data_IF_770925293596
#
_entry.id   IF_770925293596
#
_cell.length_a   1.000
_cell.length_b   1.000
_cell.length_c   1.000
_cell.angle_alpha   90.00
_cell.angle_beta   90.00
_cell.angle_gamma   90.00
#
_symmetry.space_group_name_H-M   'P 1'
#
loop_
_entity.id
_entity.type
_entity.pdbx_description
1 polymer ?
#
# COMPACT_ATOMS: atom_id res chain seq x y z
N UNK A 1 -0.03 4.05 -21.01
CA UNK A 1 -1.75 3.72 -21.91
C UNK A 1 -2.16 5.28 -21.66
N UNK A 2 -2.02 5.71 -23.34
CA UNK A 2 -3.34 7.11 -23.10
C UNK A 2 -4.95 6.07 -23.17
N UNK A 3 -5.83 6.88 -22.79
CA UNK A 3 -7.30 6.68 -22.11
C UNK A 3 -8.06 7.39 -23.35
N UNK A 4 -9.06 7.03 -24.13
CA UNK A 4 -10.08 7.47 -25.18
C UNK A 4 -11.07 7.69 -24.73
N UNK A 5 -11.44 7.57 -23.13
CA UNK A 5 -12.69 7.67 -23.26
C UNK A 5 -12.80 7.63 -21.25
N UNK A 6 -13.72 8.22 -20.98
CA UNK A 6 -14.18 8.27 -19.76
C UNK A 6 -14.48 7.17 -19.24
N UNK A 7 -14.77 6.08 -19.74
CA UNK A 7 -15.07 5.03 -19.36
C UNK A 7 -13.69 4.37 -18.54
N UNK A 8 -12.82 4.27 -19.70
CA UNK A 8 -11.38 4.19 -19.63
C UNK A 8 -10.85 4.71 -18.66
N UNK A 9 -10.99 5.56 -18.02
CA UNK A 9 -10.59 6.70 -16.90
C UNK A 9 -11.25 6.30 -15.58
N UNK A 10 -12.04 5.89 -15.50
CA UNK A 10 -12.85 5.11 -14.39
C UNK A 10 -12.75 3.60 -14.43
N UNK A 11 -12.36 2.94 -15.58
CA UNK A 11 -12.11 1.80 -15.38
C UNK A 11 -10.53 1.62 -14.59
N UNK A 12 -9.26 2.62 -15.35
CA UNK A 12 -8.11 2.71 -14.78
C UNK A 12 -8.08 3.53 -12.90
N UNK A 13 -8.64 4.02 -12.84
CA UNK A 13 -9.09 4.51 -11.49
C UNK A 13 -9.53 3.75 -10.53
N UNK A 14 -10.18 2.83 -11.00
CA UNK A 14 -10.94 1.16 -10.33
C UNK A 14 -10.16 0.56 -9.98
N UNK A 15 -9.29 0.13 -11.39
CA UNK A 15 -8.01 -0.80 -10.80
C UNK A 15 -7.06 -0.50 -9.96
N UNK A 16 -7.53 1.21 -9.51
CA UNK A 16 -5.78 1.64 -8.46
C UNK A 16 -4.62 1.93 -9.54
N UNK A 17 -4.72 2.51 -10.63
CA UNK A 17 -3.69 2.28 -11.30
C UNK A 17 -3.58 4.47 -11.29
N UNK A 18 -2.48 4.89 -11.53
CA UNK A 18 -1.94 6.23 -11.39
C UNK A 18 -2.72 7.11 -12.58
N UNK A 19 -3.49 7.55 -12.12
CA UNK A 19 -4.21 8.58 -13.65
C UNK A 19 -3.72 9.71 -13.82
N UNK A 20 -2.92 10.32 -15.00
CA UNK A 20 -2.51 11.68 -15.20
C UNK A 20 -3.71 12.58 -16.73
N UNK A 21 -3.63 13.67 -16.67
CA UNK A 21 -4.00 14.11 -17.35
C UNK A 21 -3.03 15.71 -17.89
N UNK A 22 -3.40 16.16 -19.15
CA UNK A 22 -2.59 16.95 -19.12
C UNK A 22 -3.88 18.00 -20.83
N UNK A 23 -3.34 18.91 -20.67
CA UNK A 23 -4.31 19.98 -22.13
C UNK A 23 -3.83 19.57 -23.40
N UNK A 24 -4.30 19.02 -24.49
CA UNK A 24 -4.25 18.98 -25.68
C UNK A 24 -3.06 19.83 -26.47
N UNK A 25 -2.00 19.34 -26.73
CA UNK A 25 -0.88 20.01 -27.44
C UNK A 25 0.24 20.28 -26.37
N UNK A 26 -0.29 20.03 -25.01
CA UNK A 26 0.53 19.91 -23.73
C UNK A 26 1.41 18.63 -23.50
N UNK A 27 2.87 18.38 -23.11
CA UNK A 27 3.31 17.24 -22.69
C UNK A 27 3.50 17.66 -21.33
N UNK A 28 2.87 18.36 -20.53
CA UNK A 28 2.63 18.65 -18.45
C UNK A 28 1.97 17.93 -18.06
N UNK A 29 2.10 16.62 -17.88
CA UNK A 29 1.64 15.58 -17.53
C UNK A 29 1.19 15.74 -15.63
N UNK A 30 -0.32 16.07 -15.48
CA UNK A 30 -0.67 16.36 -14.01
C UNK A 30 -1.75 15.51 -13.88
N UNK A 31 -1.21 14.81 -12.54
CA UNK A 31 -1.46 13.84 -11.47
C UNK A 31 -3.51 13.84 -11.42
N UNK A 32 -3.66 13.13 -12.09
CA UNK A 32 -5.89 13.05 -11.71
C UNK A 32 -5.91 12.59 -10.17
N UNK A 33 -6.05 13.52 -9.37
CA UNK A 33 -6.59 13.10 -7.75
C UNK A 33 -7.00 14.14 -7.53
N UNK A 34 -7.40 13.98 -5.95
CA UNK A 34 -8.36 15.14 -5.41
C UNK A 34 -8.00 16.33 -5.38
N UNK A 35 -6.85 17.18 -5.77
CA UNK A 35 -6.73 18.04 -5.69
C UNK A 35 -6.54 18.51 -7.10
N UNK A 36 -6.96 17.95 -8.03
CA UNK A 36 -6.66 18.48 -9.54
C UNK A 36 -7.96 19.38 -9.52
N UNK A 37 -8.17 20.13 -10.05
CA UNK A 37 -8.52 21.25 -11.04
C UNK A 37 -9.58 21.05 -11.74
N UNK A 38 -9.78 20.02 -12.03
CA UNK A 38 -10.61 19.26 -13.14
C UNK A 38 -12.28 18.87 -12.75
N UNK A 39 -13.26 19.45 -13.49
CA UNK A 39 -14.74 18.78 -13.16
C UNK A 39 -14.59 17.69 -14.32
N UNK A 40 -16.02 16.69 -13.50
CA UNK A 40 -16.18 15.77 -13.83
C UNK A 40 -16.59 15.96 -15.56
N UNK A 41 -17.23 17.33 -15.74
CA UNK A 41 -17.52 17.72 -17.55
C UNK A 41 -16.51 17.91 -18.08
N UNK A 42 -15.28 18.16 -17.89
CA UNK A 42 -13.79 18.20 -18.72
C UNK A 42 -13.39 16.93 -19.02
N UNK A 43 -13.43 15.62 -18.57
CA UNK A 43 -13.53 14.25 -19.17
C UNK A 43 -14.40 14.32 -20.09
N UNK A 44 -15.39 14.66 -20.59
CA UNK A 44 -16.16 14.69 -21.60
C UNK A 44 -15.56 15.66 -22.74
N UNK A 45 -15.10 16.84 -22.59
CA UNK A 45 -15.14 18.26 -23.36
C UNK A 45 -13.92 17.67 -24.80
N UNK A 46 -13.36 16.80 -24.58
CA UNK A 46 -12.24 16.54 -25.38
C UNK A 46 -11.01 17.38 -25.92
N UNK A 47 -11.38 18.35 -25.01
CA UNK A 47 -9.44 19.41 -24.54
C UNK A 47 -8.52 18.44 -23.86
N UNK A 48 -9.03 17.31 -23.04
CA UNK A 48 -7.82 16.97 -21.91
C UNK A 48 -7.82 15.70 -22.57
N UNK A 49 -6.49 15.45 -22.05
CA UNK A 49 -5.86 14.17 -22.80
C UNK A 49 -5.45 13.20 -21.52
N UNK A 50 -5.65 12.10 -21.18
CA UNK A 50 -5.89 11.23 -19.96
C UNK A 50 -4.56 10.15 -20.67
N UNK A 51 -3.80 9.21 -19.87
CA UNK A 51 -3.09 8.49 -19.42
C UNK A 51 -3.41 7.73 -18.56
N UNK A 52 -3.06 6.35 -18.55
CA UNK A 52 -2.46 5.74 -17.26
C UNK A 52 -1.26 4.85 -17.21
N UNK A 53 -1.14 4.92 -15.63
CA UNK A 53 0.73 4.13 -15.40
C UNK A 53 -0.58 2.54 -15.06
N UNK A 54 0.84 1.68 -15.69
CA UNK A 54 0.15 0.56 -15.51
C UNK A 54 0.59 -0.26 -14.37
N UNK A 55 0.22 -0.90 -13.75
CA UNK A 55 0.29 -1.65 -12.40
C UNK A 55 1.93 -2.71 -12.82
N UNK A 56 2.90 -2.42 -11.82
CA UNK A 56 3.79 -3.23 -11.55
C UNK A 56 3.60 -5.00 -11.79
N UNK A 57 4.52 -5.22 -12.41
CA UNK A 57 4.60 -6.35 -12.08
C UNK A 57 5.57 -7.40 -11.52
N UNK A 58 4.68 -7.97 -10.39
CA UNK A 58 5.74 -8.48 -9.35
C UNK A 58 6.73 -9.94 -9.88
N UNK A 59 8.00 -9.89 -9.75
CA UNK A 59 8.74 -11.46 -9.97
C UNK A 59 8.40 -12.33 -9.01
N UNK A 60 7.89 -13.36 -9.77
CA UNK A 60 7.29 -14.85 -9.37
C UNK A 60 8.55 -15.96 -9.40
N UNK A 61 9.09 -16.86 -9.24
CA UNK A 61 7.61 -16.85 -7.63
C UNK A 61 8.04 -16.32 -6.25
N UNK A 62 7.04 -16.15 -5.74
CA UNK A 62 7.65 -15.61 -4.45
C UNK A 62 8.42 -16.66 -3.05
N UNK A 63 9.86 -16.58 -3.13
CA UNK A 63 10.41 -17.54 -1.98
C UNK A 63 9.49 -17.30 -0.82
N UNK A 64 8.80 -18.53 -0.05
CA UNK A 64 8.14 -18.55 1.21
C UNK A 64 9.44 -19.20 2.20
N UNK A 65 10.15 -18.23 2.91
CA UNK A 65 10.92 -18.79 3.75
C UNK A 65 10.23 -18.97 5.57
N UNK A 66 9.51 -18.84 5.60
CA UNK A 66 9.19 -18.73 7.03
C UNK A 66 7.08 -19.08 7.56
N UNK A 67 7.06 -20.58 7.55
CA UNK A 67 5.28 -20.57 7.88
C UNK A 67 4.97 -20.66 8.83
N UNK A 68 6.14 -20.34 10.06
CA UNK A 68 5.28 -20.25 11.77
C UNK A 68 3.87 -19.46 11.09
N UNK A 69 3.73 -18.26 11.16
CA UNK A 69 2.97 -17.20 11.13
C UNK A 69 1.65 -17.25 9.99
N UNK A 70 0.50 -17.28 10.57
CA UNK A 70 -0.55 -17.20 9.23
C UNK A 70 -0.27 -16.43 7.96
N UNK A 71 0.27 -14.98 8.23
CA UNK A 71 0.47 -14.09 7.12
C UNK A 71 1.81 -13.17 8.30
N UNK A 72 2.73 -12.66 6.91
CA UNK A 72 3.78 -12.58 7.18
C UNK A 72 4.50 -11.40 5.93
N UNK A 73 5.03 -10.32 6.39
CA UNK A 73 6.04 -9.60 5.30
C UNK A 73 7.12 -10.36 4.43
N UNK A 74 7.02 -10.09 3.32
CA UNK A 74 8.25 -10.78 2.37
C UNK A 74 8.77 -9.84 1.97
N UNK A 75 9.09 -8.64 1.51
CA UNK A 75 9.86 -7.93 0.76
C UNK A 75 9.18 -6.17 0.35
N UNK A 76 9.31 -5.37 0.18
CA UNK A 76 9.30 -3.80 -0.59
C UNK A 76 9.33 -4.45 -2.11
N UNK A 77 8.95 -4.03 -3.16
CA UNK A 77 9.29 -4.26 -4.33
C UNK A 77 8.55 -3.13 -5.10
N UNK A 78 9.06 -2.36 -6.04
CA UNK A 78 8.69 -1.34 -7.01
C UNK A 78 7.76 -0.48 -6.15
N UNK A 79 7.51 0.45 -4.94
CA UNK A 79 7.26 0.70 -4.38
C UNK A 79 6.18 0.25 -3.15
N UNK A 80 5.87 -0.85 -3.47
CA UNK A 80 4.72 -1.77 -3.10
C UNK A 80 5.17 -2.70 -2.06
N UNK A 81 4.38 -3.19 -0.73
CA UNK A 81 4.82 -3.99 0.29
C UNK A 81 4.49 -5.83 0.20
N UNK A 82 4.99 -6.02 -0.16
CA UNK A 82 4.40 -7.75 -0.63
C UNK A 82 4.20 -8.24 1.02
N UNK A 83 2.72 -9.17 1.01
CA UNK A 83 2.78 -9.67 2.32
C UNK A 83 1.84 -11.16 1.76
N UNK A 84 2.85 -12.26 2.50
CA UNK A 84 2.24 -13.42 2.37
C UNK A 84 0.72 -13.82 3.33
N UNK A 85 -0.15 -14.53 3.11
CA UNK A 85 -1.31 -14.80 3.86
C UNK A 85 -1.92 -16.04 3.44
N UNK A 86 -1.76 -17.25 4.55
CA UNK A 86 -2.29 -18.12 4.37
C UNK A 86 -0.83 -19.09 4.32
N UNK A 87 -0.96 -20.55 5.24
CA UNK A 87 0.23 -21.51 4.97
C UNK A 87 -0.38 -22.37 4.22
N UNK A 88 -1.59 -22.64 4.11
CA UNK A 88 -2.05 -23.90 2.67
C UNK A 88 -3.42 -23.96 2.02
N UNK A 89 -3.59 -22.89 1.15
CA UNK A 89 -2.82 -22.50 0.10
C UNK A 89 -2.47 -20.67 0.67
N UNK A 90 -1.04 -20.72 0.44
CA UNK A 90 -0.86 -19.19 0.47
C UNK A 90 -1.09 -18.66 -0.76
N UNK A 91 -1.30 -17.47 -0.05
CA UNK A 91 -1.81 -16.12 -1.45
C UNK A 91 -0.92 -15.18 -0.71
N UNK A 92 -0.66 -14.05 -1.90
CA UNK A 92 0.06 -13.21 -2.12
C UNK A 92 -0.18 -12.02 -1.99
N UNK A 93 -0.44 -10.67 -1.66
CA UNK A 93 -1.07 -9.86 -1.84
C UNK A 93 0.25 -8.73 -1.65
N UNK A 94 -0.29 -7.61 -2.74
CA UNK A 94 0.78 -6.45 -2.68
C UNK A 94 0.05 -5.01 -2.07
N UNK A 95 0.35 -4.19 -1.08
CA UNK A 95 -0.04 -2.96 -0.42
C UNK A 95 0.63 -2.01 -1.11
N UNK A 96 -0.49 -1.10 -1.17
CA UNK A 96 0.11 0.53 -2.01
C UNK A 96 0.15 1.70 -0.97
N UNK A 97 0.65 2.14 0.12
CA UNK A 97 0.05 3.50 0.75
C UNK A 97 0.25 4.54 -0.47
N UNK A 98 -1.13 5.13 -0.14
CA UNK A 98 -1.61 6.02 -0.74
C UNK A 98 -1.15 7.34 0.12
N UNK A 99 -0.14 8.12 -0.11
CA UNK A 99 -0.28 9.71 0.49
C UNK A 99 0.54 10.00 2.04
N UNK A 100 0.32 10.84 2.70
CA UNK A 100 0.99 11.06 3.88
C UNK A 100 -0.26 10.55 5.03
N UNK A 101 -0.11 9.55 5.67
CA UNK A 101 -1.24 9.37 6.88
C UNK A 101 -0.77 9.79 7.98
N UNK A 102 -1.69 10.83 8.54
CA UNK A 102 -2.38 10.39 9.94
C UNK A 102 -1.97 9.40 10.63
N UNK A 103 -1.92 9.26 11.96
CA UNK A 103 -1.82 7.53 12.31
C UNK A 103 -3.12 7.21 12.88
N UNK A 104 -4.11 8.17 12.10
CA UNK A 104 -5.51 7.47 12.75
C UNK A 104 -5.74 6.72 11.35
N UNK A 105 -5.76 7.34 10.31
CA UNK A 105 -6.65 6.63 9.18
C UNK A 105 -5.54 5.61 8.51
N UNK A 106 -4.79 5.11 9.00
CA UNK A 106 -3.17 4.31 8.74
C UNK A 106 -3.79 3.87 7.74
N UNK A 107 -4.85 2.22 8.05
CA UNK A 107 -4.97 1.20 6.62
C UNK A 107 -6.26 1.82 6.09
N UNK A 108 -6.81 2.75 5.57
CA UNK A 108 -7.92 3.45 4.70
C UNK A 108 -7.10 3.79 3.61
N UNK A 109 -5.69 4.06 3.68
CA UNK A 109 -5.08 5.19 2.61
C UNK A 109 -4.85 4.03 1.87
N UNK A 110 -5.03 2.46 2.30
CA UNK A 110 -3.57 1.37 1.79
C UNK A 110 -4.68 1.01 0.53
N UNK A 111 -4.19 0.51 -1.00
CA UNK A 111 -4.86 -0.27 -1.79
C UNK A 111 -4.38 -1.93 -1.15
N UNK A 112 -4.86 -2.89 -1.84
CA UNK A 112 -4.60 -3.76 -1.25
C UNK A 112 -4.76 -4.29 -2.56
N UNK A 113 -4.08 -5.07 -3.27
CA UNK A 113 -3.57 -5.90 -4.28
C UNK A 113 -3.64 -7.80 -4.65
N UNK A 114 -4.24 -8.05 -4.69
CA UNK A 114 -3.91 -9.92 -4.89
C UNK A 114 -2.86 -9.75 -6.09
N UNK A 115 -1.77 -11.05 -6.16
CA UNK A 115 -0.84 -11.00 -7.03
C UNK A 115 -1.11 -12.27 -7.40
N UNK A 116 -1.12 -12.53 -8.71
CA UNK A 116 -2.08 -13.71 -9.61
C UNK A 116 -0.48 -14.89 -9.91
N UNK A 117 -0.42 -15.95 -10.33
CA UNK A 117 0.63 -16.52 -10.60
C UNK A 117 1.68 -15.80 -11.78
N UNK A 118 1.26 -15.50 -12.62
CA UNK A 118 1.46 -14.40 -13.67
C UNK A 118 2.22 -13.22 -13.15
N UNK A 119 2.40 -12.45 -11.99
CA UNK A 119 2.76 -12.03 -11.09
C UNK A 119 2.11 -10.14 -10.93
N UNK A 120 0.99 -10.45 -12.29
CA UNK A 120 -0.29 -9.21 -12.39
C UNK A 120 -0.77 -9.16 -11.10
N UNK A 121 -1.36 -7.96 -10.88
CA UNK A 121 -1.83 -6.74 -9.88
C UNK A 121 -3.16 -6.99 -10.28
N UNK A 122 -4.48 -7.57 -9.13
CA UNK A 122 -5.50 -7.79 -9.19
C UNK A 122 -6.46 -6.93 -8.10
N UNK A 123 -6.39 -5.55 -8.07
CA UNK A 123 -7.12 -4.63 -6.75
C UNK A 123 -8.11 -5.15 -6.17
N UNK A 124 -8.11 -5.31 -4.84
CA UNK A 124 -9.04 -5.81 -3.99
C UNK A 124 -10.09 -4.94 -3.14
N UNK A 125 -11.27 -5.18 -3.57
CA UNK A 125 -12.61 -4.04 -3.04
C UNK A 125 -12.37 -4.72 -1.62
N UNK A 126 -11.67 -3.59 -0.58
CA UNK A 126 -12.23 -3.80 1.08
C UNK A 126 -13.05 -4.15 1.27
N UNK A 127 -14.34 -3.25 0.81
CA UNK A 127 -15.22 -3.29 1.27
C UNK A 127 -16.55 -4.96 0.92
N UNK A 128 -16.09 -5.74 -0.14
CA UNK A 128 -16.19 -6.77 -0.36
C UNK A 128 -15.46 -7.99 0.46
N UNK A 129 -14.32 -7.39 0.77
CA UNK A 129 -12.67 -8.13 1.42
C UNK A 129 -13.77 -9.07 2.51
N UNK A 130 -13.23 -9.98 2.72
CA UNK A 130 -12.83 -10.49 4.18
C UNK A 130 -12.53 -10.02 5.00
N UNK A 131 -13.27 -9.96 6.14
CA UNK A 131 -12.76 -8.96 7.36
C UNK A 131 -11.49 -9.82 7.86
N UNK A 132 -11.24 -10.89 7.76
CA UNK A 132 -9.81 -11.85 8.39
C UNK A 132 -8.50 -11.12 7.64
N UNK A 133 -9.01 -11.28 5.97
CA UNK A 133 -7.72 -11.00 5.59
C UNK A 133 -7.48 -9.42 5.24
N UNK A 134 -8.12 -8.13 5.47
CA UNK A 134 -8.20 -7.19 5.89
C UNK A 134 -7.53 -7.07 7.58
N UNK A 135 -7.73 -7.35 8.36
CA UNK A 135 -6.89 -7.42 9.85
C UNK A 135 -5.70 -8.06 9.82
N UNK A 136 -5.51 -9.46 9.23
CA UNK A 136 -4.35 -9.73 9.08
C UNK A 136 -2.96 -9.32 8.55
N UNK A 137 -3.75 -8.55 7.05
CA UNK A 137 -3.00 -7.62 6.75
C UNK A 137 -2.30 -6.41 7.45
N UNK A 138 -3.23 -6.19 8.48
CA UNK A 138 -3.25 -4.74 9.14
C UNK A 138 -1.73 -5.08 10.08
N UNK A 139 -2.88 -6.25 10.79
CA UNK A 139 -1.51 -6.81 11.95
C UNK A 139 -0.27 -7.13 11.81
N UNK A 140 0.11 -7.69 10.71
CA UNK A 140 1.67 -8.19 9.99
C UNK A 140 2.16 -7.12 9.43
N UNK A 141 1.43 -6.00 8.99
CA UNK A 141 2.02 -4.98 8.85
C UNK A 141 2.59 -3.86 9.78
N UNK A 142 1.75 -3.91 10.90
CA UNK A 142 1.91 -2.96 11.99
C UNK A 142 2.96 -3.67 12.98
N UNK A 143 3.07 -5.24 12.68
CA UNK A 143 4.34 -6.04 13.81
C UNK A 143 5.10 -5.68 13.22
N UNK A 144 5.74 -6.03 11.82
CA UNK A 144 6.56 -5.36 10.93
C UNK A 144 6.95 -3.74 11.13
N UNK A 145 6.75 -3.19 10.95
CA UNK A 145 6.85 -1.89 11.30
C UNK A 145 7.48 -1.68 12.83
N UNK A 146 6.66 -1.99 14.22
CA UNK A 146 7.28 -2.23 15.17
C UNK A 146 8.47 -2.91 15.01
N UNK A 147 8.77 -3.51 14.45
CA UNK A 147 9.94 -4.74 14.09
C UNK A 147 11.22 -3.96 14.04
N UNK A 148 10.89 -3.10 12.86
CA UNK A 148 11.71 -2.63 12.09
C UNK A 148 12.00 -1.21 12.99
N UNK A 149 11.43 -0.59 13.70
CA UNK A 149 11.43 0.31 14.87
C UNK A 149 12.47 0.17 15.63
N UNK A 150 12.38 -1.10 16.31
CA UNK A 150 13.13 -1.61 17.25
C UNK A 150 14.20 -2.15 17.10
N UNK A 151 14.52 -2.38 16.24
CA UNK A 151 15.58 -2.77 15.28
C UNK A 151 16.82 -1.60 15.11
N UNK A 152 16.09 -0.44 14.66
CA UNK A 152 16.49 0.54 14.63
C UNK A 152 16.94 1.23 15.73
N UNK A 153 15.86 0.91 16.89
CA UNK A 153 16.49 1.37 18.07
C UNK A 153 17.49 0.69 19.15
N UNK A 154 17.63 -0.71 18.80
CA UNK A 154 18.71 -1.17 19.20
C UNK A 154 20.04 -0.98 18.86
N UNK A 155 20.01 -0.89 17.48
CA UNK A 155 21.19 -0.38 16.53
C UNK A 155 21.86 1.31 17.28
N UNK A 156 21.31 2.54 17.72
CA UNK A 156 21.11 3.26 18.42
C UNK A 156 21.84 3.12 19.89
N UNK A 157 21.75 1.86 20.13
CA UNK A 157 21.56 1.35 21.57
C UNK A 157 20.91 1.83 22.64
N UNK A 158 19.81 2.76 22.40
CA UNK A 158 18.34 3.16 22.53
C UNK A 158 17.85 2.11 24.43
N UNK A 159 18.13 0.75 23.57
CA UNK A 159 17.60 -0.31 25.24
C UNK A 159 18.48 -0.43 25.88
N UNK A 160 19.91 0.36 25.70
CA UNK A 160 20.77 0.20 26.90
C UNK A 160 21.25 1.53 27.74
N UNK A 161 20.62 2.72 27.00
CA UNK A 161 20.30 4.26 27.91
C UNK A 161 19.42 4.16 29.51
N UNK A 162 20.29 5.11 29.88
CA UNK A 162 19.90 5.79 31.28
C UNK A 162 18.43 5.82 31.23
N UNK A 163 18.39 6.76 30.47
CA UNK A 163 16.59 7.47 29.85
C UNK A 163 16.04 6.24 29.61
N UNK A 164 16.23 5.02 29.19
CA UNK A 164 15.55 4.04 29.08
C UNK A 164 15.17 3.04 30.17
N UNK A 165 16.40 3.13 30.81
CA UNK A 165 16.67 2.18 32.78
C UNK A 165 15.45 2.72 33.41
N UNK A 166 15.40 4.41 33.56
CA UNK A 166 14.81 4.98 34.19
C UNK A 166 13.22 5.07 33.74
N UNK A 167 12.89 5.43 32.44
CA UNK A 167 12.10 4.88 31.75
C UNK A 167 11.21 3.48 32.54
N UNK A 168 11.70 2.49 32.35
CA UNK A 168 11.27 1.02 32.61
C UNK A 168 10.96 1.03 34.14
N UNK A 169 11.62 1.53 35.35
CA UNK A 169 11.63 1.80 36.72
C UNK A 169 10.29 2.46 36.43
N UNK A 170 9.99 4.18 36.31
CA UNK A 170 9.20 4.71 36.32
C UNK A 170 7.82 3.95 36.06
N UNK A 171 7.51 3.01 34.77
CA UNK A 171 6.56 1.96 34.34
C UNK A 171 5.95 1.04 35.36
N UNK A 172 7.48 0.55 35.78
CA UNK A 172 7.48 -0.57 37.05
C UNK A 172 6.42 0.11 38.20
N UNK A 173 6.64 1.05 38.74
CA UNK A 173 5.85 1.92 39.66
C UNK A 173 4.76 2.79 39.34
N UNK A 174 4.25 2.72 38.73
CA UNK A 174 3.14 3.34 38.39
C UNK A 174 2.05 2.16 38.54
N UNK A 175 1.31 2.79 39.60
CA UNK A 175 0.21 2.19 39.80
C UNK A 175 -0.91 2.16 38.85
N UNK A 176 -2.03 0.91 39.10
CA UNK A 176 -2.39 0.86 37.56
C UNK A 176 -4.23 1.64 38.02
#
# INVERSE_FOLDING_TARGET
>A
MNLDSPDQIFSALSDGRDVYWCEEGSDDWTPLNQKAQISFSDLYTGFLKFMALDLPVIKMPIPVMDTRYFSDFIRNEQGLEIYRVGNNPCRFYALKVKGNTFISDYFRNIDIYHIESNGSLKKVDKALAPKWLTENLERTRTANRRRVRNSALEKVGFFGSREYEDFQKSKKYSPK
#
